data_IF_076197638462
#
_entry.id   IF_076197638462
#
_cell.length_a   1.000
_cell.length_b   1.000
_cell.length_c   1.000
_cell.angle_alpha   90.00
_cell.angle_beta   90.00
_cell.angle_gamma   90.00
#
_symmetry.space_group_name_H-M   'P 1'
#
loop_
_entity.id
_entity.type
_entity.pdbx_description
1 polymer ?
#
# COMPACT_ATOMS: atom_id res chain seq x y z
N UNK A 1 28.72 4.67 -2.16
CA UNK A 1 27.84 4.81 -1.09
C UNK A 1 28.62 3.77 0.46
N UNK A 2 28.79 4.91 1.59
CA UNK A 2 29.08 4.12 2.51
C UNK A 2 28.34 3.05 3.26
N UNK A 3 28.10 1.93 3.78
CA UNK A 3 27.09 0.99 4.55
C UNK A 3 26.05 1.79 5.28
N UNK A 4 26.06 2.67 6.20
CA UNK A 4 25.08 3.79 6.51
C UNK A 4 23.91 4.33 5.88
N UNK A 5 24.95 5.44 4.80
CA UNK A 5 24.15 5.55 3.85
C UNK A 5 23.30 4.74 3.15
N UNK A 6 23.59 3.51 2.63
CA UNK A 6 22.83 2.38 2.14
C UNK A 6 21.96 2.31 2.82
N UNK A 7 22.65 1.62 4.73
CA UNK A 7 20.82 1.54 5.40
C UNK A 7 19.83 2.22 5.55
N UNK A 8 20.22 4.39 5.64
CA UNK A 8 19.53 5.22 5.94
C UNK A 8 18.29 5.04 4.75
N UNK A 9 18.89 4.71 2.94
CA UNK A 9 18.05 5.42 1.97
C UNK A 9 17.12 3.33 1.80
N UNK A 10 17.31 2.18 2.74
CA UNK A 10 16.85 1.09 2.68
C UNK A 10 16.04 1.32 3.72
N UNK A 11 15.94 2.00 4.90
CA UNK A 11 15.04 2.50 5.97
C UNK A 11 14.15 3.61 5.25
N UNK A 12 14.25 4.64 4.01
CA UNK A 12 13.47 5.38 3.61
C UNK A 12 12.52 4.97 2.98
N UNK A 13 12.89 3.50 2.27
CA UNK A 13 12.04 2.99 0.88
C UNK A 13 10.98 2.12 2.09
N UNK A 14 11.15 1.60 2.99
CA UNK A 14 10.72 0.32 4.06
C UNK A 14 9.47 1.52 4.32
N UNK A 15 9.77 2.70 4.92
CA UNK A 15 8.61 3.49 5.48
C UNK A 15 7.63 4.04 4.17
N UNK A 16 8.34 4.40 3.24
CA UNK A 16 7.27 4.89 2.20
C UNK A 16 6.40 3.68 1.72
N UNK A 17 6.91 2.53 1.42
CA UNK A 17 6.38 1.10 1.44
C UNK A 17 5.00 0.94 2.60
N UNK A 18 5.87 0.99 3.39
CA UNK A 18 4.61 1.12 4.86
C UNK A 18 3.48 2.54 4.35
N UNK A 19 4.03 3.36 4.30
CA UNK A 19 2.79 4.16 4.75
C UNK A 19 1.87 3.76 3.23
N UNK A 20 2.66 3.73 1.88
CA UNK A 20 1.52 3.27 0.91
C UNK A 20 0.42 2.12 1.22
N UNK A 21 0.85 1.14 1.95
CA UNK A 21 0.33 0.17 2.14
C UNK A 21 -0.85 0.32 3.58
N UNK A 22 -0.37 1.32 4.09
CA UNK A 22 -1.21 2.25 5.07
C UNK A 22 -2.65 2.75 4.59
N UNK A 23 -2.00 3.84 3.56
CA UNK A 23 -3.13 4.45 2.73
C UNK A 23 -3.73 3.54 1.76
N UNK A 24 -3.82 2.17 1.07
CA UNK A 24 -4.55 1.27 0.22
C UNK A 24 -5.15 0.67 1.30
N UNK A 25 -4.60 0.13 2.54
CA UNK A 25 -5.94 -0.63 3.31
C UNK A 25 -6.89 0.11 4.12
N UNK A 26 -6.39 1.68 4.43
CA UNK A 26 -7.87 2.74 4.74
C UNK A 26 -8.99 2.54 4.09
N UNK A 27 -8.80 2.36 2.59
CA UNK A 27 -9.71 2.34 1.31
C UNK A 27 -10.62 1.28 1.54
N UNK A 28 -10.31 -0.10 2.29
CA UNK A 28 -11.35 -1.22 2.11
C UNK A 28 -12.22 -0.94 2.61
N UNK A 29 -12.67 -0.17 3.72
CA UNK A 29 -13.96 0.27 4.44
C UNK A 29 -14.61 0.95 3.64
N UNK A 30 -16.33 0.49 3.12
CA UNK A 30 -16.89 1.81 2.26
C UNK A 30 -18.06 1.75 3.35
N UNK A 31 -18.39 2.66 3.67
CA UNK A 31 -19.59 3.11 4.38
C UNK A 31 -20.87 3.66 3.55
N UNK A 32 -21.95 3.32 3.28
CA UNK A 32 -23.16 4.13 2.75
C UNK A 32 -24.11 3.74 3.78
N UNK A 33 -25.01 4.67 3.49
CA UNK A 33 -26.79 4.66 4.23
C UNK A 33 -27.66 4.31 2.76
N UNK A 34 -28.37 3.51 3.04
CA UNK A 34 -29.73 2.90 2.54
C UNK A 34 -30.54 4.00 2.76
N UNK A 35 -31.34 4.35 1.63
CA UNK A 35 -32.61 5.52 1.94
C UNK A 35 -33.86 4.60 3.13
N UNK A 36 -34.06 5.32 3.60
CA UNK A 36 -34.78 4.91 5.15
C UNK A 36 -35.80 4.10 4.56
N UNK A 37 -36.64 3.09 4.91
CA UNK A 37 -37.36 1.62 4.76
C UNK A 37 -38.95 2.11 5.90
N UNK A 38 -39.88 1.02 6.01
CA UNK A 38 -40.74 1.40 7.04
C UNK A 38 -40.84 1.92 8.26
N UNK A 39 -39.22 2.18 8.61
CA UNK A 39 -38.80 2.30 9.81
C UNK A 39 -38.72 4.19 9.82
N UNK A 40 -38.71 4.51 8.69
CA UNK A 40 -38.39 5.61 8.25
C UNK A 40 -36.74 6.66 9.39
N UNK A 41 -36.11 5.05 9.52
CA UNK A 41 -34.24 5.85 9.48
C UNK A 41 -33.48 4.75 8.54
N UNK A 42 -32.41 6.20 7.94
CA UNK A 42 -31.53 5.54 6.92
C UNK A 42 -30.65 4.58 8.14
N UNK A 43 -30.24 3.14 7.41
CA UNK A 43 -29.87 2.05 8.09
C UNK A 43 -28.26 2.32 7.29
N UNK A 44 -27.21 2.44 8.17
CA UNK A 44 -25.98 2.23 7.89
C UNK A 44 -25.50 0.44 7.72
N UNK A 45 -24.39 0.70 6.18
CA UNK A 45 -24.09 -0.27 5.81
C UNK A 45 -22.89 -0.22 5.34
N UNK A 46 -21.94 -1.31 5.78
CA UNK A 46 -20.48 -1.54 5.65
C UNK A 46 -19.94 -2.28 4.45
N UNK A 47 -19.69 -1.95 3.06
CA UNK A 47 -18.90 -2.84 2.21
C UNK A 47 -17.51 -2.73 1.95
N UNK A 48 -17.13 -3.76 1.67
CA UNK A 48 -15.53 -4.21 1.23
C UNK A 48 -15.50 -3.71 -0.37
N UNK A 49 -14.41 -2.71 -0.27
CA UNK A 49 -13.95 -2.22 -2.10
C UNK A 49 -12.80 -2.88 -2.22
N UNK A 50 -13.57 -4.16 -3.22
CA UNK A 50 -12.38 -5.28 -3.73
C UNK A 50 -11.27 -4.74 -4.62
N UNK A 51 -11.29 -3.70 -5.24
CA UNK A 51 -10.50 -2.87 -5.50
C UNK A 51 -8.81 -2.46 -4.94
N UNK A 52 -9.79 -2.18 -3.41
CA UNK A 52 -8.45 -1.49 -2.40
C UNK A 52 -8.10 -3.15 -1.35
N UNK A 53 -8.80 -3.94 -1.34
CA UNK A 53 -8.21 -5.30 -1.22
C UNK A 53 -6.95 -6.16 -2.10
N UNK A 54 -7.55 -6.06 -3.18
CA UNK A 54 -6.27 -6.22 -4.40
C UNK A 54 -5.13 -5.28 -4.35
N UNK A 55 -5.28 -4.13 -4.08
CA UNK A 55 -4.11 -2.95 -3.74
C UNK A 55 -3.32 -3.22 -2.42
N UNK A 56 -3.81 -4.12 -1.51
CA UNK A 56 -3.30 -4.32 0.00
C UNK A 56 -2.40 -5.42 0.09
N UNK A 57 -3.03 -6.33 -1.00
CA UNK A 57 -2.05 -7.43 -1.58
C UNK A 57 -0.90 -6.82 -2.00
N UNK A 58 -0.66 -6.31 -3.21
CA UNK A 58 0.28 -5.59 -4.77
C UNK A 58 1.21 -4.76 -3.33
N UNK A 59 0.74 -4.25 -2.51
CA UNK A 59 1.47 -2.98 -1.95
C UNK A 59 2.19 -3.80 -0.51
N UNK A 60 1.32 -4.63 0.33
CA UNK A 60 2.36 -6.14 0.89
C UNK A 60 3.07 -6.72 0.20
N UNK A 61 3.32 -7.21 -1.03
CA UNK A 61 4.27 -7.76 -1.55
C UNK A 61 5.64 -6.98 -1.83
N UNK A 62 5.15 -5.43 -2.34
CA UNK A 62 6.76 -4.35 -2.50
C UNK A 62 6.82 -3.91 -0.93
N UNK A 63 6.25 -4.15 0.06
CA UNK A 63 6.68 -3.50 1.55
C UNK A 63 7.83 -5.32 1.69
N UNK A 64 7.22 -6.49 1.13
CA UNK A 64 7.91 -7.28 2.16
C UNK A 64 9.55 -7.49 1.36
N UNK A 65 9.80 -7.00 -0.56
CA UNK A 65 10.49 -7.22 -0.51
C UNK A 65 11.19 -6.34 -0.48
N UNK A 66 10.81 -4.50 -0.14
CA UNK A 66 11.87 -3.89 0.36
C UNK A 66 12.20 -4.49 1.75
N UNK A 67 11.75 -4.79 2.67
CA UNK A 67 12.41 -5.32 4.01
C UNK A 67 13.34 -6.55 3.54
N UNK A 68 13.33 -7.38 2.71
CA UNK A 68 14.54 -8.57 2.30
C UNK A 68 15.35 -7.62 1.78
N UNK A 69 14.69 -6.61 1.00
CA UNK A 69 16.43 -6.14 0.38
C UNK A 69 17.10 -4.87 1.73
N UNK A 70 16.23 -4.37 2.59
CA UNK A 70 16.72 -4.11 3.82
C UNK A 70 17.55 -5.09 4.66
N UNK A 71 17.43 -6.03 4.78
CA UNK A 71 18.07 -7.32 5.10
C UNK A 71 19.69 -7.80 4.47
N UNK A 72 19.65 -7.65 3.45
CA UNK A 72 20.42 -7.85 2.27
C UNK A 72 21.74 -6.63 2.33
N UNK A 73 20.79 -5.73 2.54
CA UNK A 73 21.57 -4.39 2.61
C UNK A 73 22.50 -4.21 4.09
N UNK A 74 21.77 -4.60 4.89
CA UNK A 74 22.41 -5.23 6.38
C UNK A 74 23.61 -5.86 6.47
N UNK A 75 23.38 -7.08 5.24
CA UNK A 75 24.62 -7.81 5.54
C UNK A 75 25.73 -7.75 4.00
N UNK A 76 25.68 -6.45 3.80
CA UNK A 76 26.84 -5.83 2.85
C UNK A 76 26.82 -6.11 1.59
N UNK A 77 25.65 -7.05 0.78
CA UNK A 77 25.75 -7.58 0.02
C UNK A 77 25.27 -7.25 -0.96
N UNK A 78 25.04 -5.63 -1.36
CA UNK A 78 24.05 -5.04 -2.38
C UNK A 78 24.51 -4.74 -4.11
N UNK A 79 24.00 -5.52 -4.70
CA UNK A 79 24.33 -5.90 -6.31
C UNK A 79 23.68 -3.97 -6.37
N UNK A 80 23.97 -3.34 -8.07
CA UNK A 80 23.57 -2.05 -8.41
C UNK A 80 22.05 -2.01 -8.84
N UNK A 81 21.66 -3.87 -9.55
CA UNK A 81 20.52 -3.63 -10.00
C UNK A 81 19.45 -3.75 -8.52
N UNK A 82 19.93 -4.00 -7.64
CA UNK A 82 18.83 -4.43 -6.69
C UNK A 82 18.39 -3.11 -5.89
N UNK A 83 19.03 -1.79 -6.28
CA UNK A 83 18.81 -0.74 -5.98
C UNK A 83 17.31 -0.06 -6.63
N UNK A 84 17.35 -0.55 -8.43
CA UNK A 84 16.64 -0.44 -9.37
C UNK A 84 14.98 -0.82 -9.11
N UNK A 85 15.14 -2.49 -9.02
CA UNK A 85 14.02 -3.03 -8.19
C UNK A 85 13.46 -2.72 -7.12
N UNK A 86 13.90 -1.95 -5.78
CA UNK A 86 13.38 -1.32 -4.74
C UNK A 86 12.69 -0.09 -4.69
N UNK A 87 13.36 0.67 -5.69
CA UNK A 87 13.37 1.88 -6.36
C UNK A 87 11.50 1.65 -7.17
N UNK A 88 12.00 1.01 -7.98
CA UNK A 88 10.55 -0.23 -8.41
C UNK A 88 9.33 0.00 -7.32
N UNK A 89 9.64 -1.15 -6.34
CA UNK A 89 8.56 -1.22 -5.23
C UNK A 89 8.36 -0.17 -4.77
N UNK A 90 9.10 1.09 -4.56
CA UNK A 90 8.56 1.89 -3.72
C UNK A 90 7.62 2.73 -4.47
N UNK A 91 7.90 2.56 -6.10
CA UNK A 91 7.17 3.72 -6.29
C UNK A 91 5.49 2.52 -6.44
N UNK A 92 5.76 1.32 -6.82
CA UNK A 92 4.54 0.52 -6.65
C UNK A 92 3.57 0.92 -5.60
N UNK A 93 4.48 0.79 -4.60
CA UNK A 93 3.65 0.84 -3.68
C UNK A 93 2.98 2.51 -2.76
N UNK A 94 3.46 3.54 -4.24
CA UNK A 94 3.03 4.85 -3.51
C UNK A 94 1.76 5.14 -4.60
N UNK A 95 2.09 4.43 -6.09
CA UNK A 95 1.13 4.41 -6.79
C UNK A 95 0.06 3.54 -7.25
N UNK A 96 0.15 2.59 -6.24
CA UNK A 96 -1.30 1.41 -5.90
C UNK A 96 -1.85 2.38 -5.23
N UNK A 97 -2.28 3.14 -3.97
CA UNK A 97 -3.57 4.06 -3.62
C UNK A 97 -3.63 5.06 -4.28
N UNK A 98 -3.35 5.65 -5.06
CA UNK A 98 -3.62 6.43 -6.24
C UNK A 98 -4.32 5.47 -7.35
N UNK A 99 -3.84 4.90 -8.06
CA UNK A 99 -4.77 3.73 -8.33
C UNK A 99 -6.42 3.20 -8.29
N UNK A 100 -6.22 2.72 -6.66
CA UNK A 100 -7.31 2.24 -6.31
C UNK A 100 -8.48 3.40 -5.99
N UNK A 101 -7.43 4.20 -5.34
CA UNK A 101 -8.66 5.50 -5.48
C UNK A 101 -9.72 6.26 -6.34
N UNK A 102 -8.84 6.00 -7.62
CA UNK A 102 -9.39 6.24 -8.90
C UNK A 102 -10.15 5.47 -9.73
N UNK A 103 -10.57 4.28 -8.74
CA UNK A 103 -11.04 3.32 -9.44
C UNK A 103 -13.28 3.14 -8.82
N UNK A 104 -13.63 3.03 -9.79
CA UNK A 104 -15.19 2.97 -9.74
C UNK A 104 -15.71 2.34 -8.59
N UNK A 105 -16.33 3.04 -7.30
CA UNK A 105 -16.74 2.87 -6.14
C UNK A 105 -18.34 2.14 -6.45
N UNK A 106 -18.53 1.52 -5.97
CA UNK A 106 -19.76 0.79 -6.40
C UNK A 106 -20.83 1.96 -5.37
N UNK A 107 -22.31 2.33 -6.25
CA UNK A 107 -23.08 3.12 -6.46
C UNK A 107 -23.96 2.61 -6.11
N UNK A 108 -24.88 2.81 -4.64
CA UNK A 108 -25.52 1.84 -4.01
C UNK A 108 -27.12 2.53 -3.84
#
# INVERSE_FOLDING_TARGET
MSLPRRVVVAVILVAIAVCGLVVVASQIAVTYYLPPGESGVATKHVSAFKPAIAGTVIASLAAIALLAHLVVVLRGRTARWMWFVATACALVSVGTPIIVATMDRPVY
#
